data_IF_616901175270
#
_entry.id   IF_616901175270
#
_cell.length_a   1.000
_cell.length_b   1.000
_cell.length_c   1.000
_cell.angle_alpha   90.00
_cell.angle_beta   90.00
_cell.angle_gamma   90.00
#
_symmetry.space_group_name_H-M   'P 1'
#
loop_
_entity.id
_entity.type
_entity.pdbx_description
1 polymer ?
#
# COMPACT_ATOMS: atom_id res chain seq x y z
N UNK A 1 -0.07 -13.52 -20.43
CA UNK A 1 0.57 -12.72 -19.61
C UNK A 1 -0.25 -12.38 -18.64
N UNK A 2 0.04 -12.37 -17.65
CA UNK A 2 -0.63 -11.90 -16.53
C UNK A 2 -0.07 -10.38 -15.93
N UNK A 3 -0.53 -9.39 -16.31
CA UNK A 3 -0.07 -7.53 -16.39
C UNK A 3 -0.27 -7.55 -15.11
N UNK A 4 0.50 -7.13 -13.89
CA UNK A 4 -0.16 -6.36 -12.71
C UNK A 4 0.55 -4.88 -12.72
N UNK A 5 -0.48 -4.37 -12.37
CA UNK A 5 -0.56 -3.11 -12.06
C UNK A 5 -1.32 -2.21 -10.88
N UNK A 6 -0.42 -1.44 -10.57
CA UNK A 6 -1.08 -0.70 -9.03
C UNK A 6 -1.58 1.05 -10.00
N UNK A 7 -2.26 1.34 -9.24
CA UNK A 7 -2.54 3.32 -10.03
C UNK A 7 -3.25 3.81 -8.72
N UNK A 8 -3.40 5.14 -8.51
CA UNK A 8 -4.30 5.96 -7.52
C UNK A 8 -5.41 5.68 -8.35
N UNK A 9 -6.32 5.68 -7.05
CA UNK A 9 -8.12 5.66 -7.65
C UNK A 9 -8.34 6.84 -7.03
N UNK A 10 -8.02 7.67 -5.83
CA UNK A 10 -8.63 8.61 -5.40
C UNK A 10 -7.31 9.82 -5.48
N UNK A 11 -7.03 10.57 -5.61
CA UNK A 11 -5.93 11.54 -5.61
C UNK A 11 -6.21 13.00 -5.09
N UNK A 12 -6.42 12.81 -3.47
CA UNK A 12 -6.30 13.61 -2.06
C UNK A 12 -4.34 13.72 -2.35
N UNK A 13 -4.05 14.68 -2.08
CA UNK A 13 -2.67 14.77 -1.74
C UNK A 13 -2.01 15.88 -0.82
N UNK A 14 -3.23 16.28 -0.19
CA UNK A 14 -2.74 17.08 1.17
C UNK A 14 -2.84 16.55 2.73
N UNK A 15 -1.89 16.87 3.24
CA UNK A 15 -2.35 16.56 4.42
C UNK A 15 -2.53 18.00 5.29
N UNK A 16 -3.86 17.69 5.93
CA UNK A 16 -3.93 18.98 7.03
C UNK A 16 -3.74 18.55 8.46
N UNK A 17 -2.83 19.47 9.12
CA UNK A 17 -2.36 18.90 10.51
C UNK A 17 -3.33 19.15 11.28
N UNK A 18 -4.12 20.55 11.08
CA UNK A 18 -5.79 20.99 11.73
C UNK A 18 -6.79 20.47 11.13
N UNK A 19 -6.88 19.57 10.83
CA UNK A 19 -8.04 18.51 10.48
C UNK A 19 -8.32 17.68 11.65
N UNK A 20 -10.02 17.72 11.86
CA UNK A 20 -10.34 17.23 13.15
C UNK A 20 -10.74 15.46 13.22
N UNK A 21 -10.51 14.76 11.93
CA UNK A 21 -11.01 13.46 11.91
C UNK A 21 -9.92 12.50 12.38
N UNK A 22 -10.12 11.27 12.52
CA UNK A 22 -9.11 10.40 13.04
C UNK A 22 -8.07 10.19 11.77
N UNK A 23 -8.21 10.26 10.31
CA UNK A 23 -7.00 10.12 9.36
C UNK A 23 -7.51 11.74 8.13
N UNK A 24 -6.51 12.44 8.11
CA UNK A 24 -7.23 13.41 7.43
C UNK A 24 -6.37 13.87 6.16
N UNK A 25 -5.72 12.74 5.15
CA UNK A 25 -5.58 12.04 4.25
C UNK A 25 -5.64 10.50 4.23
N UNK A 26 -6.28 10.42 2.95
CA UNK A 26 -6.23 8.61 2.58
C UNK A 26 -6.11 8.90 1.09
N UNK A 27 -5.28 7.90 0.76
CA UNK A 27 -4.85 7.78 -0.75
C UNK A 27 -5.41 6.17 -0.65
N UNK A 28 -6.77 6.53 -2.03
CA UNK A 28 -6.77 4.77 -2.50
C UNK A 28 -6.20 4.67 -3.38
N UNK A 29 -5.74 3.25 -3.68
CA UNK A 29 -5.05 2.72 -4.44
C UNK A 29 -5.42 1.73 -5.63
N UNK A 30 -5.87 1.14 -6.82
CA UNK A 30 -6.05 -0.01 -7.65
C UNK A 30 -5.20 -0.42 -7.41
N UNK A 31 -5.07 -1.95 -7.07
CA UNK A 31 -4.43 -3.37 -7.83
C UNK A 31 -5.53 -4.08 -8.47
N UNK A 32 -4.39 -4.10 -9.95
CA UNK A 32 -5.31 -4.82 -10.52
C UNK A 32 -4.27 -6.37 -11.47
N UNK A 33 -4.71 -7.80 -11.43
CA UNK A 33 -4.04 -8.42 -12.46
C UNK A 33 -4.83 -9.14 -13.60
N UNK A 34 -4.77 -8.97 -14.66
CA UNK A 34 -5.13 -9.97 -15.67
C UNK A 34 -4.74 -11.20 -15.34
N UNK A 35 -6.06 -12.34 -14.66
CA UNK A 35 -5.96 -13.43 -14.52
C UNK A 35 -6.63 -14.42 -14.92
N UNK A 36 -6.24 -15.67 -16.01
CA UNK A 36 -6.92 -16.60 -16.94
C UNK A 36 -6.94 -17.50 -16.44
N UNK A 37 -7.77 -18.54 -16.28
CA UNK A 37 -8.02 -19.76 -15.97
C UNK A 37 -8.14 -19.90 -13.92
N UNK A 38 -9.31 -20.81 -14.07
CA UNK A 38 -9.48 -21.42 -12.89
C UNK A 38 -9.05 -21.96 -12.00
N UNK A 39 -9.25 -21.35 -10.59
CA UNK A 39 -7.89 -21.75 -9.53
C UNK A 39 -5.96 -21.00 -9.09
N UNK A 40 -6.33 -20.16 -10.19
CA UNK A 40 -5.07 -19.21 -10.18
C UNK A 40 -5.01 -18.00 -9.04
N UNK A 41 -4.13 -18.29 -8.29
CA UNK A 41 -3.49 -17.49 -7.02
C UNK A 41 -1.95 -16.85 -7.49
N UNK A 42 -2.49 -15.17 -7.16
CA UNK A 42 -1.35 -14.32 -7.49
C UNK A 42 -1.33 -14.02 -5.92
N UNK A 43 -0.25 -14.21 -5.49
CA UNK A 43 0.18 -13.56 -3.56
C UNK A 43 0.55 -12.07 -4.18
N UNK A 44 0.34 -11.35 -3.93
CA UNK A 44 1.31 -10.05 -3.86
C UNK A 44 1.50 -9.18 -2.73
N UNK A 45 2.83 -8.65 -2.78
CA UNK A 45 3.23 -7.51 -1.44
C UNK A 45 2.95 -6.36 -1.99
N UNK A 46 2.42 -5.30 -1.09
CA UNK A 46 2.80 -4.23 -1.47
C UNK A 46 3.64 -3.63 -0.13
N UNK A 47 4.46 -2.28 -0.91
CA UNK A 47 5.18 -1.80 0.01
C UNK A 47 6.17 -0.31 0.05
N UNK A 48 6.37 0.43 0.71
CA UNK A 48 6.94 1.78 0.30
C UNK A 48 8.11 1.68 0.19
N UNK A 49 9.27 2.16 -0.20
CA UNK A 49 10.77 2.57 0.61
C UNK A 49 11.27 1.71 0.96
N UNK A 50 11.04 0.24 0.72
CA UNK A 50 11.54 -1.35 0.94
C UNK A 50 11.10 -1.41 2.72
N UNK A 51 9.62 -1.09 2.93
CA UNK A 51 9.09 -1.71 3.94
C UNK A 51 9.23 -0.25 4.98
N UNK A 52 9.20 1.09 4.51
CA UNK A 52 8.98 2.15 5.30
C UNK A 52 7.36 2.20 6.04
N UNK A 53 7.39 2.77 6.93
CA UNK A 53 5.72 2.76 7.41
C UNK A 53 5.42 4.73 7.62
N UNK A 54 6.18 4.83 7.13
CA UNK A 54 6.33 6.81 6.88
C UNK A 54 6.96 6.86 5.47
N UNK A 55 6.60 8.54 5.20
CA UNK A 55 6.77 9.08 3.77
C UNK A 55 7.90 10.02 4.49
N UNK A 56 9.22 9.83 3.64
CA UNK A 56 10.05 11.03 3.78
C UNK A 56 10.04 12.41 3.34
N UNK A 57 10.13 13.28 4.35
CA UNK A 57 10.50 14.62 3.73
C UNK A 57 11.54 15.20 3.93
N UNK A 58 12.01 16.34 3.92
CA UNK A 58 12.25 17.56 4.21
C UNK A 58 13.48 17.17 5.70
N UNK A 59 14.53 17.44 5.74
CA UNK A 59 15.11 17.70 7.74
C UNK A 59 15.07 15.96 7.80
N UNK A 60 14.45 15.25 7.16
CA UNK A 60 14.01 13.70 7.86
C UNK A 60 13.13 13.52 8.36
N UNK A 61 12.14 14.54 7.93
CA UNK A 61 10.86 14.74 8.73
C UNK A 61 9.83 13.39 7.94
N UNK A 62 9.32 12.74 9.28
CA UNK A 62 8.31 11.84 8.57
C UNK A 62 7.51 11.68 8.64
N UNK A 63 6.40 11.52 7.57
CA UNK A 63 5.23 11.20 7.85
C UNK A 63 4.12 9.79 7.98
N UNK A 64 4.00 9.48 9.20
CA UNK A 64 3.27 7.94 9.03
C UNK A 64 2.43 7.58 8.48
N UNK A 65 2.06 6.60 8.26
CA UNK A 65 0.76 6.07 7.34
C UNK A 65 0.47 4.63 8.14
N UNK A 66 -0.91 4.27 7.56
CA UNK A 66 -1.14 2.96 7.96
C UNK A 66 -1.71 2.42 6.50
N UNK A 67 -2.15 0.49 6.71
CA UNK A 67 -2.73 0.02 5.47
C UNK A 67 -3.91 -0.18 5.95
N UNK A 68 -4.61 0.20 5.19
CA UNK A 68 -6.61 -0.48 4.90
C UNK A 68 -6.60 -0.91 3.86
N UNK A 69 -7.33 -2.27 3.83
CA UNK A 69 -8.44 -2.62 2.81
C UNK A 69 -9.13 -4.09 3.02
N UNK A 70 -10.29 -4.06 1.89
CA UNK A 70 -11.15 -4.99 2.49
C UNK A 70 -10.57 -6.81 2.13
N UNK A 71 -9.22 -7.12 1.11
CA UNK A 71 -9.09 -8.10 0.74
C UNK A 71 -7.74 -8.16 0.80
N UNK A 72 -6.68 -8.11 2.05
CA UNK A 72 -5.82 -8.52 1.94
C UNK A 72 -5.88 -8.01 3.78
N UNK A 73 -4.55 -8.24 4.09
CA UNK A 73 -3.80 -8.17 5.46
C UNK A 73 -2.52 -7.02 5.89
N UNK A 74 -2.28 -6.75 6.75
CA UNK A 74 -0.49 -6.42 7.13
C UNK A 74 0.16 -7.47 7.65
N UNK A 75 1.16 -7.47 6.84
CA UNK A 75 2.44 -8.56 7.77
C UNK A 75 3.71 -7.55 7.75
N UNK A 76 3.86 -6.56 8.89
CA UNK A 76 4.74 -5.82 9.36
C UNK A 76 4.65 -4.33 8.79
N UNK A 77 5.28 -3.84 7.78
CA UNK A 77 5.37 -2.63 7.35
C UNK A 77 4.53 -3.12 5.85
N UNK A 78 3.84 -3.75 5.69
CA UNK A 78 3.95 -4.30 3.90
C UNK A 78 2.47 -5.10 3.72
N UNK A 79 1.50 -4.62 2.91
CA UNK A 79 0.39 -5.03 2.73
C UNK A 79 0.43 -6.42 1.61
N UNK A 80 -0.30 -7.21 2.21
CA UNK A 80 -0.23 -8.31 1.74
C UNK A 80 -1.68 -8.92 0.69
N UNK A 81 -1.79 -9.25 -0.24
CA UNK A 81 -3.39 -9.81 -0.96
C UNK A 81 -2.52 -10.78 -1.94
N UNK A 82 -3.69 -11.45 -1.85
CA UNK A 82 -4.32 -13.09 -2.73
C UNK A 82 -5.23 -12.32 -4.29
N UNK A 83 -4.71 -11.95 -5.11
CA UNK A 83 -5.77 -12.28 -6.24
C UNK A 83 -5.70 -13.43 -7.01
N UNK A 84 -7.59 -13.23 -7.26
CA UNK A 84 -7.91 -14.35 -8.13
C UNK A 84 -9.10 -14.05 -9.32
N UNK A 85 -9.57 -14.85 -9.88
CA UNK A 85 -10.25 -14.58 -11.00
C UNK A 85 -11.40 -13.79 -10.49
N UNK A 86 -11.69 -13.86 -9.28
CA UNK A 86 -13.08 -13.08 -8.59
C UNK A 86 -12.49 -11.84 -8.02
N UNK A 87 -11.29 -11.64 -7.64
CA UNK A 87 -11.05 -10.48 -6.88
C UNK A 87 -9.15 -9.91 -7.80
N UNK A 88 -9.62 -9.97 -8.92
CA UNK A 88 -8.72 -9.44 -9.81
C UNK A 88 -8.42 -8.45 -9.71
N UNK A 89 -9.01 -7.63 -9.14
CA UNK A 89 -9.25 -5.92 -9.29
C UNK A 89 -10.02 -5.50 -7.84
N UNK A 90 -8.64 -5.04 -7.14
CA UNK A 90 -9.01 -4.76 -6.00
C UNK A 90 -8.36 -3.23 -5.37
N UNK A 91 -9.57 -2.75 -4.17
CA UNK A 91 -9.02 -1.46 -3.87
C UNK A 91 -8.05 -1.41 -2.05
N UNK A 92 -7.07 -0.92 -1.91
CA UNK A 92 -6.68 -0.73 -0.69
C UNK A 92 -6.00 0.81 -0.68
N UNK A 93 -6.12 1.32 0.62
CA UNK A 93 -5.76 2.64 0.89
C UNK A 93 -4.34 2.66 1.95
N UNK A 94 -3.68 4.12 1.46
CA UNK A 94 -2.76 4.30 3.00
C UNK A 94 -3.29 5.60 3.29
N UNK A 95 -3.70 5.34 4.81
CA UNK A 95 -4.22 6.14 5.37
C UNK A 95 -2.98 7.31 6.29
N UNK A 96 -2.90 8.54 6.40
CA UNK A 96 -2.34 9.24 7.39
C UNK A 96 -3.41 9.54 8.64
N UNK A 97 -2.52 9.14 9.27
CA UNK A 97 -2.95 9.72 10.87
C UNK A 97 -3.19 11.33 11.20
N UNK A 98 -3.90 11.59 11.93
CA UNK A 98 -4.17 13.28 12.00
C UNK A 98 -2.94 13.62 13.71
N UNK A 99 -2.65 14.55 13.77
CA UNK A 99 -1.98 15.53 14.40
C UNK A 99 -0.54 14.71 14.69
N UNK A 100 0.01 14.65 13.34
CA UNK A 100 1.07 14.60 13.05
C UNK A 100 1.74 16.13 12.58
N UNK A 101 2.76 16.71 13.92
CA UNK A 101 3.30 17.54 13.51
C UNK A 101 4.11 18.42 13.06
N UNK A 102 3.94 18.28 12.03
CA UNK A 102 5.05 18.17 10.52
C UNK A 102 4.87 19.59 10.19
N UNK A 103 6.65 20.15 9.45
CA UNK A 103 6.33 20.78 8.69
C UNK A 103 6.23 20.81 6.73
N UNK A 104 5.49 21.95 6.45
CA UNK A 104 4.92 22.14 5.50
C UNK A 104 5.77 21.73 4.31
N UNK A 105 5.13 20.77 3.30
CA UNK A 105 6.38 20.35 2.15
C UNK A 105 6.03 19.50 1.96
N UNK A 106 6.77 18.86 0.97
CA UNK A 106 6.57 17.46 -0.14
C UNK A 106 7.09 16.16 0.77
N UNK A 107 5.95 15.25 1.18
CA UNK A 107 6.83 14.01 1.39
C UNK A 107 6.45 13.28 0.34
N UNK A 108 7.42 12.18 0.15
CA UNK A 108 6.87 11.18 -0.87
C UNK A 108 7.75 9.99 -0.61
N UNK A 109 7.63 8.76 -1.17
CA UNK A 109 7.85 7.51 -1.45
C UNK A 109 7.46 6.58 -2.55
N UNK A 110 7.75 5.19 -2.71
CA UNK A 110 7.88 4.71 -3.96
C UNK A 110 6.91 3.68 -3.28
N UNK A 111 5.54 2.92 -3.94
CA UNK A 111 4.84 2.21 -4.07
C UNK A 111 4.88 1.53 -4.48
N UNK A 112 5.38 0.14 -4.33
CA UNK A 112 5.53 -1.42 -4.91
C UNK A 112 4.79 -2.01 -5.14
N UNK A 113 4.45 -3.15 -6.07
CA UNK A 113 3.86 -4.18 -5.77
C UNK A 113 4.52 -5.30 -6.77
N UNK A 114 4.84 -6.28 -5.92
CA UNK A 114 5.64 -7.15 -6.41
C UNK A 114 4.95 -8.93 -6.37
N UNK A 115 4.54 -10.02 -7.23
CA UNK A 115 4.38 -10.83 -6.58
C UNK A 115 5.57 -11.82 -5.89
N UNK A 116 4.28 -12.29 -5.19
CA UNK A 116 5.16 -13.16 -4.29
C UNK A 116 5.63 -15.20 -4.88
N UNK A 117 6.62 -15.90 -5.11
CA UNK A 117 6.59 -16.48 -5.81
C UNK A 117 6.80 -17.83 -4.47
N UNK A 118 6.45 -18.79 -4.83
CA UNK A 118 6.52 -19.65 -3.62
C UNK A 118 7.91 -20.47 -2.94
N UNK A 119 8.64 -19.59 -3.37
CA UNK A 119 9.90 -19.50 -2.91
C UNK A 119 10.18 -19.12 -1.80
N UNK A 120 10.08 -17.77 -1.66
CA UNK A 120 9.39 -17.02 -0.89
C UNK A 120 8.87 -16.80 0.58
N UNK A 121 7.85 -17.83 -0.20
CA UNK A 121 6.91 -18.46 1.43
C UNK A 121 8.05 -18.97 2.07
N UNK A 122 9.23 -20.10 1.87
CA UNK A 122 9.60 -20.79 2.69
C UNK A 122 11.20 -20.23 3.47
N UNK A 123 11.28 -18.98 3.36
CA UNK A 123 12.69 -18.64 3.67
C UNK A 123 12.71 -17.93 5.11
N UNK A 124 11.15 -17.83 5.42
CA UNK A 124 11.13 -17.31 7.29
C UNK A 124 11.29 -18.01 8.63
N UNK A 125 11.79 -18.97 7.92
CA UNK A 125 12.44 -20.47 8.74
C UNK A 125 14.32 -20.52 8.66
N UNK A 126 15.15 -19.57 9.33
CA UNK A 126 16.22 -20.18 9.74
C UNK A 126 16.46 -19.12 10.80
#
# INVERSE_FOLDING_TARGET
>A
MSNLSVEPASTQARYDVFASGAYTLISTYRLRANIEGEQCQIPVKLEIDDGDSFLKGEANAQLIFEWQGGNGYQKGNQWHVVLTENNADITFQIRYPAQQWLASGIYQGKLEATVLTEQLLNNDYV
#
